data_IF_592391997596
#
_entry.id   IF_592391997596
#
_cell.length_a   1.000
_cell.length_b   1.000
_cell.length_c   1.000
_cell.angle_alpha   90.00
_cell.angle_beta   90.00
_cell.angle_gamma   90.00
#
_symmetry.space_group_name_H-M   'P 1'
#
loop_
_entity.id
_entity.type
_entity.pdbx_description
1 polymer ?
2 non-polymer ?
3 water ?
#
# COMPACT_ATOMS: atom_id res chain seq x y z
N UNK A 1 -7.69 10.52 13.47
CA UNK A 1 -8.28 9.52 14.39
C UNK A 1 -7.45 8.24 14.39
N UNK A 2 -8.00 7.18 14.98
CA UNK A 2 -7.32 5.89 14.92
C UNK A 2 -8.02 5.02 13.88
N UNK A 3 -7.24 4.38 13.01
CA UNK A 3 -7.85 3.55 11.99
C UNK A 3 -7.39 2.11 12.07
N UNK A 4 -8.35 1.21 12.25
CA UNK A 4 -8.07 -0.22 12.30
C UNK A 4 -8.04 -0.81 10.91
N UNK A 5 -7.51 -2.04 10.79
CA UNK A 5 -7.38 -2.56 9.44
C UNK A 5 -8.30 -3.63 9.06
N UNK A 6 -9.40 -3.79 9.83
CA UNK A 6 -10.40 -4.80 9.48
C UNK A 6 -10.95 -4.54 8.09
N UNK A 7 -11.14 -3.26 7.76
CA UNK A 7 -11.62 -2.95 6.40
C UNK A 7 -10.62 -2.15 5.62
N UNK A 8 -10.92 -1.85 4.34
CA UNK A 8 -9.90 -1.02 3.63
C UNK A 8 -9.94 0.37 4.29
N UNK A 9 -8.77 0.97 4.45
CA UNK A 9 -8.71 2.31 5.08
C UNK A 9 -9.11 3.38 4.09
N UNK A 10 -10.42 3.49 3.83
CA UNK A 10 -10.90 4.46 2.87
C UNK A 10 -11.21 5.80 3.49
N UNK A 11 -10.74 6.86 2.84
CA UNK A 11 -11.01 8.22 3.28
C UNK A 11 -11.49 9.06 2.09
N UNK A 12 -12.16 10.15 2.42
CA UNK A 12 -12.61 11.10 1.39
C UNK A 12 -11.55 12.18 1.23
N UNK A 13 -11.26 12.56 -0.01
CA UNK A 13 -10.26 13.65 -0.14
C UNK A 13 -10.92 14.77 -0.94
N UNK A 14 -10.29 15.91 -0.99
CA UNK A 14 -10.81 17.01 -1.82
C UNK A 14 -9.69 17.52 -2.71
N UNK A 15 -9.94 17.64 -4.00
CA UNK A 15 -8.87 18.09 -4.91
C UNK A 15 -9.48 18.59 -6.21
N UNK A 16 -8.97 19.72 -6.70
CA UNK A 16 -9.47 20.29 -7.94
C UNK A 16 -10.95 20.61 -7.86
N UNK A 17 -11.47 20.78 -6.65
CA UNK A 17 -12.88 21.09 -6.47
C UNK A 17 -13.75 19.87 -6.65
N UNK A 18 -13.15 18.69 -6.50
CA UNK A 18 -13.90 17.45 -6.62
C UNK A 18 -13.72 16.57 -5.39
N UNK A 19 -14.80 16.29 -4.67
CA UNK A 19 -14.71 15.41 -3.48
C UNK A 19 -14.46 13.98 -3.96
N UNK A 20 -13.56 13.24 -3.31
CA UNK A 20 -13.27 11.88 -3.78
C UNK A 20 -12.98 10.91 -2.64
N UNK A 21 -12.93 9.63 -2.99
CA UNK A 21 -12.67 8.57 -1.99
C UNK A 21 -11.32 7.93 -2.29
N UNK A 22 -10.50 7.77 -1.25
CA UNK A 22 -9.18 7.24 -1.46
C UNK A 22 -8.75 6.20 -0.44
N UNK A 23 -7.68 5.50 -0.82
CA UNK A 23 -7.10 4.45 -0.01
C UNK A 23 -5.85 4.95 0.70
N UNK A 24 -5.80 4.80 2.02
CA UNK A 24 -4.55 5.22 2.72
C UNK A 24 -3.55 4.06 2.58
N UNK A 25 -2.61 4.21 1.67
CA UNK A 25 -1.67 3.15 1.32
C UNK A 25 -0.24 3.52 1.69
N UNK A 26 0.27 2.91 2.74
CA UNK A 26 1.59 3.15 3.29
C UNK A 26 2.70 2.44 2.54
N UNK A 27 2.34 1.62 1.55
CA UNK A 27 3.32 0.90 0.74
C UNK A 27 3.66 1.70 -0.52
N UNK A 28 2.87 2.74 -0.77
CA UNK A 28 3.04 3.62 -1.91
C UNK A 28 3.96 4.79 -1.64
N UNK A 29 5.04 4.92 -2.44
CA UNK A 29 5.87 6.12 -2.20
C UNK A 29 5.08 7.37 -2.60
N UNK A 30 4.29 7.26 -3.66
CA UNK A 30 3.59 8.41 -4.19
C UNK A 30 2.06 8.27 -4.10
N UNK A 31 1.40 9.37 -4.46
CA UNK A 31 -0.05 9.43 -4.48
C UNK A 31 -0.52 9.40 -5.94
N UNK A 32 -1.32 8.41 -6.29
CA UNK A 32 -1.84 8.24 -7.65
C UNK A 32 -3.37 8.25 -7.64
N UNK A 33 -3.98 9.11 -8.46
CA UNK A 33 -5.43 9.16 -8.54
C UNK A 33 -5.93 8.81 -9.93
N UNK A 34 -7.21 8.43 -10.02
CA UNK A 34 -7.76 8.08 -11.36
C UNK A 34 -7.78 9.39 -12.18
N UNK A 35 -7.75 9.25 -13.48
CA UNK A 35 -7.72 10.33 -14.43
C UNK A 35 -8.58 11.52 -14.03
N UNK A 36 -8.04 12.72 -14.20
CA UNK A 36 -8.74 13.96 -13.90
C UNK A 36 -7.99 15.18 -14.38
N UNK A 37 -8.62 16.37 -14.35
CA UNK A 37 -7.88 17.54 -14.84
C UNK A 37 -7.35 18.41 -13.72
N UNK A 38 -6.04 18.61 -13.67
CA UNK A 38 -5.43 19.47 -12.66
C UNK A 38 -4.76 20.65 -13.35
N UNK A 39 -4.74 21.80 -12.70
CA UNK A 39 -4.20 23.02 -13.32
C UNK A 39 -2.68 23.03 -13.27
N UNK A 40 -2.07 23.83 -14.14
CA UNK A 40 -0.62 23.92 -14.22
C UNK A 40 -0.04 22.89 -15.17
N UNK A 41 1.28 22.90 -15.33
CA UNK A 41 1.93 21.95 -16.22
C UNK A 41 2.25 20.65 -15.48
N UNK A 42 2.40 19.57 -16.23
CA UNK A 42 2.73 18.27 -15.63
C UNK A 42 3.84 17.61 -16.45
N UNK A 43 4.53 16.64 -15.88
CA UNK A 43 5.53 15.91 -16.67
C UNK A 43 5.11 14.46 -16.80
N UNK A 44 5.50 13.80 -17.89
CA UNK A 44 5.12 12.36 -17.99
C UNK A 44 6.07 11.53 -17.12
N UNK A 45 5.55 10.51 -16.46
CA UNK A 45 6.44 9.69 -15.62
C UNK A 45 5.96 8.24 -15.65
N UNK A 46 6.80 7.30 -15.23
CA UNK A 46 6.40 5.91 -15.15
C UNK A 46 6.51 5.37 -13.73
N UNK A 47 5.38 4.91 -13.17
CA UNK A 47 5.45 4.31 -11.84
C UNK A 47 4.95 2.86 -11.91
N UNK A 48 5.66 1.97 -11.24
CA UNK A 48 5.36 0.56 -11.19
C UNK A 48 4.75 0.17 -9.84
N UNK A 49 4.07 -0.93 -9.81
CA UNK A 49 3.39 -1.56 -8.71
C UNK A 49 3.04 -3.01 -9.04
N UNK A 50 2.23 -3.66 -8.19
CA UNK A 50 1.86 -5.06 -8.56
C UNK A 50 1.10 -4.94 -9.90
N UNK A 51 1.54 -5.67 -10.90
CA UNK A 51 0.92 -5.63 -12.21
C UNK A 51 1.81 -5.00 -13.26
N UNK A 52 2.80 -4.20 -12.82
CA UNK A 52 3.69 -3.54 -13.75
C UNK A 52 3.56 -2.04 -13.76
N UNK A 53 4.03 -1.39 -14.82
CA UNK A 53 4.02 0.04 -14.94
C UNK A 53 2.83 0.64 -15.64
N UNK A 54 2.44 1.84 -15.20
CA UNK A 54 1.42 2.65 -15.82
C UNK A 54 2.00 4.06 -16.05
N UNK A 55 1.71 4.63 -17.20
CA UNK A 55 2.23 6.00 -17.47
C UNK A 55 1.31 6.97 -16.72
N UNK A 56 1.90 7.97 -16.08
CA UNK A 56 1.12 8.94 -15.33
C UNK A 56 1.59 10.37 -15.64
N UNK A 57 0.75 11.32 -15.31
CA UNK A 57 1.08 12.75 -15.48
C UNK A 57 1.36 13.27 -14.05
N UNK A 58 2.54 13.80 -13.83
CA UNK A 58 2.95 14.27 -12.52
C UNK A 58 2.78 15.78 -12.34
N UNK A 59 1.90 16.15 -11.42
CA UNK A 59 1.61 17.49 -10.98
C UNK A 59 2.29 17.77 -9.63
N UNK A 60 2.94 18.92 -9.51
CA UNK A 60 3.63 19.27 -8.27
C UNK A 60 2.90 20.36 -7.50
N UNK A 61 3.26 20.52 -6.24
CA UNK A 61 2.69 21.52 -5.36
C UNK A 61 1.17 21.50 -5.42
N UNK A 62 0.55 20.35 -5.21
CA UNK A 62 -0.92 20.29 -5.26
C UNK A 62 -1.54 20.30 -3.89
N UNK A 63 -2.63 21.06 -3.72
CA UNK A 63 -3.29 21.08 -2.41
C UNK A 63 -4.32 19.94 -2.33
N UNK A 64 -4.29 19.19 -1.24
CA UNK A 64 -5.25 18.13 -1.02
C UNK A 64 -5.77 18.17 0.42
N UNK A 65 -7.07 17.96 0.58
CA UNK A 65 -7.68 17.92 1.92
C UNK A 65 -8.09 16.48 2.23
N UNK A 66 -7.37 15.84 3.15
CA UNK A 66 -7.64 14.47 3.53
C UNK A 66 -8.04 14.34 4.98
N UNK A 67 -9.28 13.90 5.21
CA UNK A 67 -9.76 13.82 6.60
C UNK A 67 -9.71 15.26 7.18
N UNK A 68 -10.30 16.18 6.44
CA UNK A 68 -10.37 17.59 6.75
C UNK A 68 -8.99 18.18 7.05
N UNK A 69 -7.96 17.58 6.50
CA UNK A 69 -6.58 17.92 6.71
C UNK A 69 -5.92 18.49 5.46
N UNK A 70 -5.44 19.73 5.56
CA UNK A 70 -4.73 20.30 4.41
C UNK A 70 -3.35 19.62 4.30
N UNK A 71 -2.87 19.54 3.09
CA UNK A 71 -1.62 19.00 2.67
C UNK A 71 -1.34 19.35 1.21
N UNK A 72 -0.10 19.71 0.95
CA UNK A 72 0.32 20.05 -0.41
C UNK A 72 1.37 19.05 -0.84
N UNK A 73 1.49 18.77 -2.14
CA UNK A 73 2.48 17.75 -2.52
C UNK A 73 2.24 17.21 -3.89
N UNK A 74 3.19 16.39 -4.37
CA UNK A 74 3.08 15.87 -5.70
C UNK A 74 1.97 14.91 -5.93
N UNK A 75 1.26 15.05 -7.06
CA UNK A 75 0.15 14.13 -7.33
C UNK A 75 0.29 13.57 -8.74
N UNK A 76 0.14 12.27 -8.90
CA UNK A 76 0.24 11.65 -10.22
C UNK A 76 -1.17 11.19 -10.67
N UNK A 77 -1.52 11.60 -11.85
CA UNK A 77 -2.78 11.28 -12.51
C UNK A 77 -2.58 10.30 -13.64
N UNK A 78 -3.36 9.21 -13.61
CA UNK A 78 -3.18 8.20 -14.66
C UNK A 78 -4.26 7.12 -14.55
N UNK A 79 -4.09 6.06 -15.31
CA UNK A 79 -4.97 4.93 -15.39
C UNK A 79 -4.95 3.98 -14.22
N UNK A 80 -4.95 4.51 -13.00
CA UNK A 80 -4.98 3.71 -11.81
C UNK A 80 -6.33 3.05 -11.56
N UNK A 81 -6.27 1.81 -11.08
CA UNK A 81 -7.51 1.10 -10.76
C UNK A 81 -8.23 1.75 -9.58
N UNK A 82 -7.42 2.21 -8.62
CA UNK A 82 -7.97 2.82 -7.42
C UNK A 82 -7.25 4.10 -7.03
N UNK A 83 -7.95 5.00 -6.33
CA UNK A 83 -7.30 6.23 -5.86
C UNK A 83 -6.45 5.87 -4.62
N UNK A 84 -5.19 6.25 -4.63
CA UNK A 84 -4.28 5.85 -3.55
C UNK A 84 -3.48 7.04 -3.02
N UNK A 85 -3.62 7.32 -1.74
CA UNK A 85 -2.87 8.39 -1.05
C UNK A 85 -1.57 7.81 -0.51
N UNK A 86 -0.43 8.24 -1.05
CA UNK A 86 0.84 7.68 -0.64
C UNK A 86 1.51 8.34 0.52
N UNK A 87 2.69 7.78 0.89
CA UNK A 87 3.45 8.34 2.00
C UNK A 87 3.73 9.82 1.76
N UNK A 88 3.86 10.20 0.50
CA UNK A 88 4.10 11.56 0.11
C UNK A 88 3.22 12.56 0.78
N UNK A 89 1.92 12.24 0.94
CA UNK A 89 1.08 13.22 1.65
C UNK A 89 0.73 12.68 3.02
N UNK A 90 0.97 11.38 3.23
CA UNK A 90 0.59 10.79 4.52
C UNK A 90 1.44 11.34 5.64
N UNK A 91 2.69 11.67 5.33
CA UNK A 91 3.60 12.28 6.29
C UNK A 91 3.07 13.68 6.69
N UNK A 92 2.69 14.45 5.68
CA UNK A 92 2.18 15.79 5.84
C UNK A 92 1.04 15.92 6.81
N UNK A 93 0.27 14.84 7.04
CA UNK A 93 -0.85 14.94 7.98
C UNK A 93 -0.56 14.16 9.26
N UNK A 94 0.72 13.88 9.49
CA UNK A 94 1.21 13.19 10.64
C UNK A 94 0.77 11.77 10.77
N UNK A 95 0.65 11.03 9.65
CA UNK A 95 0.20 9.65 9.78
C UNK A 95 1.29 8.71 10.21
N UNK A 96 0.96 7.81 11.14
CA UNK A 96 1.87 6.80 11.62
C UNK A 96 1.22 5.40 11.59
N UNK A 97 2.06 4.42 11.79
CA UNK A 97 1.68 3.00 11.87
C UNK A 97 1.99 2.55 13.32
N UNK A 98 1.06 1.94 14.00
CA UNK A 98 1.32 1.50 15.39
C UNK A 98 0.94 0.05 15.60
N UNK A 99 1.67 -0.65 16.46
CA UNK A 99 1.38 -2.05 16.74
C UNK A 99 2.33 -2.57 17.84
N UNK B 1 5.65 -0.96 17.98
CA UNK B 1 6.35 0.24 17.59
C UNK B 1 5.46 1.28 16.91
N UNK B 2 5.95 2.52 16.89
CA UNK B 2 5.27 3.59 16.16
C UNK B 2 6.14 3.88 14.91
N UNK B 3 5.57 3.68 13.74
CA UNK B 3 6.39 3.85 12.52
C UNK B 3 5.97 5.06 11.75
N UNK B 4 6.95 5.91 11.40
CA UNK B 4 6.58 7.10 10.60
C UNK B 4 6.78 6.73 9.14
N UNK B 5 6.40 7.59 8.21
CA UNK B 5 6.50 7.23 6.80
C UNK B 5 7.33 8.09 5.93
N UNK B 6 8.36 8.75 6.50
CA UNK B 6 9.20 9.58 5.60
C UNK B 6 10.12 8.62 4.82
N UNK B 7 10.17 7.40 5.29
CA UNK B 7 10.99 6.32 4.71
C UNK B 7 10.06 5.15 4.38
N UNK B 8 10.50 4.18 3.59
CA UNK B 8 9.49 3.07 3.37
C UNK B 8 9.33 2.33 4.69
N UNK B 9 8.12 1.89 5.02
CA UNK B 9 7.93 1.13 6.26
C UNK B 9 8.43 -0.31 6.12
N UNK B 10 9.74 -0.47 5.93
CA UNK B 10 10.36 -1.79 5.80
C UNK B 10 10.56 -2.45 7.17
N UNK B 11 10.25 -3.73 7.25
CA UNK B 11 10.42 -4.53 8.45
C UNK B 11 11.07 -5.87 8.10
N UNK B 12 11.62 -6.52 9.12
CA UNK B 12 12.25 -7.84 8.86
C UNK B 12 11.22 -8.93 9.21
N UNK B 13 11.01 -9.86 8.29
CA UNK B 13 10.08 -10.96 8.60
C UNK B 13 10.85 -12.26 8.73
N UNK B 14 10.38 -13.14 9.63
CA UNK B 14 11.05 -14.47 9.66
C UNK B 14 10.07 -15.44 8.96
N UNK B 15 10.44 -15.92 7.79
CA UNK B 15 9.53 -16.84 7.09
C UNK B 15 10.29 -18.07 6.64
N UNK B 16 9.88 -19.24 7.14
CA UNK B 16 10.59 -20.48 6.83
C UNK B 16 12.07 -20.37 7.19
N UNK B 17 12.34 -19.94 8.41
CA UNK B 17 13.66 -19.75 8.94
C UNK B 17 14.47 -18.67 8.29
N UNK B 18 14.04 -18.13 7.16
CA UNK B 18 14.82 -17.09 6.49
C UNK B 18 14.37 -15.70 6.92
N UNK B 19 15.34 -14.80 7.13
CA UNK B 19 14.91 -13.41 7.46
C UNK B 19 14.73 -12.68 6.12
N UNK B 20 13.70 -11.86 6.02
CA UNK B 20 13.46 -11.11 4.79
C UNK B 20 13.00 -9.69 5.09
N UNK B 21 13.12 -8.84 4.07
CA UNK B 21 12.65 -7.45 4.22
C UNK B 21 11.27 -7.37 3.57
N UNK B 22 10.29 -6.90 4.34
CA UNK B 22 8.97 -6.71 3.77
C UNK B 22 8.49 -5.27 3.97
N UNK B 23 7.40 -4.92 3.32
CA UNK B 23 6.83 -3.57 3.41
C UNK B 23 5.48 -3.67 4.15
N UNK B 24 5.23 -2.79 5.09
CA UNK B 24 3.89 -2.77 5.74
C UNK B 24 2.97 -1.93 4.84
N UNK B 25 1.93 -2.55 4.30
CA UNK B 25 1.10 -1.82 3.32
C UNK B 25 -0.38 -1.91 3.63
N UNK B 26 -0.95 -0.81 4.11
CA UNK B 26 -2.37 -0.81 4.48
C UNK B 26 -3.26 -0.82 3.24
N UNK B 27 -2.67 -0.57 2.08
CA UNK B 27 -3.43 -0.51 0.85
C UNK B 27 -3.71 -1.88 0.26
N UNK B 28 -2.91 -2.87 0.62
CA UNK B 28 -3.10 -4.25 0.15
C UNK B 28 -3.99 -5.04 1.10
N UNK B 29 -4.90 -5.86 0.54
CA UNK B 29 -5.72 -6.66 1.47
C UNK B 29 -4.97 -7.92 1.88
N UNK B 30 -4.18 -8.46 0.96
CA UNK B 30 -3.46 -9.69 1.17
C UNK B 30 -1.94 -9.46 1.15
N UNK B 31 -1.25 -10.45 1.68
CA UNK B 31 0.21 -10.46 1.75
C UNK B 31 0.78 -11.09 0.48
N UNK B 32 1.58 -10.34 -0.25
CA UNK B 32 2.20 -10.83 -1.49
C UNK B 32 3.73 -10.77 -1.36
N UNK B 33 4.36 -11.93 -1.42
CA UNK B 33 5.81 -12.04 -1.29
C UNK B 33 6.45 -12.44 -2.62
N UNK B 34 7.77 -12.24 -2.71
CA UNK B 34 8.50 -12.64 -3.92
C UNK B 34 8.50 -14.19 -4.00
N UNK B 35 8.73 -14.68 -5.19
CA UNK B 35 8.79 -16.08 -5.53
C UNK B 35 9.65 -16.86 -4.54
N UNK B 36 9.04 -17.86 -3.90
CA UNK B 36 9.76 -18.68 -2.94
C UNK B 36 9.03 -19.98 -2.67
N UNK B 37 9.79 -20.99 -2.20
CA UNK B 37 9.15 -22.25 -1.90
C UNK B 37 8.48 -22.25 -0.54
N UNK B 38 7.47 -23.10 -0.38
CA UNK B 38 6.80 -23.14 0.94
C UNK B 38 6.13 -24.48 1.10
N UNK B 39 5.73 -24.83 2.31
CA UNK B 39 5.07 -26.11 2.54
C UNK B 39 3.63 -26.13 2.01
N UNK B 40 3.19 -27.33 1.67
CA UNK B 40 1.92 -27.73 1.29
C UNK B 40 1.46 -27.48 -0.11
N UNK B 41 0.17 -27.76 -0.33
CA UNK B 41 -0.44 -27.53 -1.65
C UNK B 41 -0.88 -26.05 -1.69
N UNK B 42 -0.94 -25.48 -2.87
CA UNK B 42 -1.38 -24.10 -3.04
C UNK B 42 -2.57 -24.00 -3.98
N UNK B 43 -3.42 -22.99 -3.78
CA UNK B 43 -4.52 -22.75 -4.70
C UNK B 43 -4.14 -21.52 -5.57
N UNK B 44 -4.66 -21.45 -6.77
CA UNK B 44 -4.34 -20.33 -7.67
C UNK B 44 -5.20 -19.11 -7.36
N UNK B 45 -4.64 -17.92 -7.59
CA UNK B 45 -5.38 -16.68 -7.30
C UNK B 45 -4.91 -15.53 -8.16
N UNK B 46 -5.86 -14.70 -8.60
CA UNK B 46 -5.44 -13.56 -9.46
C UNK B 46 -5.58 -12.30 -8.60
N UNK B 47 -4.55 -11.48 -8.59
CA UNK B 47 -4.58 -10.27 -7.78
C UNK B 47 -4.37 -9.03 -8.60
N UNK B 48 -5.15 -7.98 -8.32
CA UNK B 48 -4.98 -6.75 -9.10
C UNK B 48 -4.11 -5.76 -8.33
N UNK B 49 -3.19 -5.11 -9.01
CA UNK B 49 -2.35 -4.09 -8.36
C UNK B 49 -2.55 -2.77 -9.10
N UNK B 50 -1.66 -1.82 -8.86
CA UNK B 50 -1.76 -0.53 -9.55
C UNK B 50 -1.59 -0.69 -11.04
N UNK B 51 -0.67 -1.57 -11.46
CA UNK B 51 -0.39 -1.78 -12.85
C UNK B 51 -0.91 -3.00 -13.52
N UNK B 52 -2.00 -3.62 -13.04
CA UNK B 52 -2.51 -4.81 -13.71
C UNK B 52 -2.71 -5.98 -12.78
N UNK B 53 -3.23 -7.08 -13.32
CA UNK B 53 -3.47 -8.29 -12.56
C UNK B 53 -2.30 -9.26 -12.72
N UNK B 54 -2.14 -10.14 -11.74
CA UNK B 54 -1.10 -11.14 -11.76
C UNK B 54 -1.60 -12.42 -11.08
N UNK B 55 -1.19 -13.56 -11.60
CA UNK B 55 -1.60 -14.84 -10.96
C UNK B 55 -0.62 -15.07 -9.80
N UNK B 56 -1.06 -15.73 -8.75
CA UNK B 56 -0.15 -16.00 -7.64
C UNK B 56 -0.39 -17.39 -7.07
N UNK B 57 0.45 -17.79 -6.12
CA UNK B 57 0.23 -19.08 -5.46
C UNK B 57 -0.25 -18.84 -4.04
N UNK B 58 -1.52 -19.18 -3.78
CA UNK B 58 -2.07 -19.00 -2.47
C UNK B 58 -1.65 -20.10 -1.50
N UNK B 59 -1.12 -19.70 -0.35
CA UNK B 59 -0.73 -20.66 0.68
C UNK B 59 -1.43 -20.29 2.00
N UNK B 60 -2.16 -21.23 2.58
CA UNK B 60 -2.88 -21.00 3.81
C UNK B 60 -2.11 -21.47 5.04
N UNK B 61 -2.48 -20.92 6.18
CA UNK B 61 -1.95 -21.21 7.47
C UNK B 61 -0.44 -21.18 7.57
N UNK B 62 0.21 -20.19 6.95
CA UNK B 62 1.66 -20.08 6.97
C UNK B 62 2.18 -19.32 8.17
N UNK B 63 3.28 -19.79 8.79
CA UNK B 63 3.81 -19.06 9.93
C UNK B 63 4.77 -17.96 9.50
N UNK B 64 4.40 -16.73 9.87
CA UNK B 64 5.24 -15.58 9.55
C UNK B 64 5.49 -14.74 10.79
N UNK B 65 6.76 -14.42 11.03
CA UNK B 65 7.10 -13.57 12.18
C UNK B 65 7.41 -12.15 11.65
N UNK B 66 6.61 -11.20 12.07
CA UNK B 66 6.78 -9.80 11.63
C UNK B 66 7.14 -8.94 12.86
N UNK B 67 8.36 -8.45 12.87
CA UNK B 67 8.94 -7.66 13.94
C UNK B 67 8.72 -8.30 15.30
N UNK B 68 8.92 -9.61 15.41
CA UNK B 68 8.73 -10.31 16.67
C UNK B 68 7.34 -10.82 16.90
N UNK B 69 6.35 -10.24 16.22
CA UNK B 69 4.97 -10.69 16.41
C UNK B 69 4.69 -11.91 15.55
N UNK B 70 4.10 -12.94 16.14
CA UNK B 70 3.77 -14.14 15.41
C UNK B 70 2.38 -14.07 14.78
N UNK B 71 2.32 -14.29 13.48
CA UNK B 71 1.14 -14.35 12.67
C UNK B 71 1.06 -15.70 11.93
N UNK B 72 -0.15 -16.11 11.59
CA UNK B 72 -0.41 -17.35 10.89
C UNK B 72 -1.61 -17.20 9.98
N UNK B 73 -1.37 -16.94 8.70
CA UNK B 73 -2.51 -16.78 7.78
C UNK B 73 -2.06 -17.05 6.35
N UNK B 74 -2.86 -16.61 5.40
CA UNK B 74 -2.64 -16.80 3.99
C UNK B 74 -1.55 -15.91 3.43
N UNK B 75 -0.71 -16.50 2.58
CA UNK B 75 0.37 -15.80 1.92
C UNK B 75 0.42 -16.03 0.43
N UNK B 76 0.31 -14.93 -0.34
CA UNK B 76 0.39 -15.07 -1.79
C UNK B 76 1.84 -15.01 -2.25
N UNK B 77 2.23 -15.94 -3.10
CA UNK B 77 3.59 -15.95 -3.67
C UNK B 77 3.52 -15.72 -5.17
N UNK B 78 4.20 -14.68 -5.65
CA UNK B 78 4.13 -14.34 -7.06
C UNK B 78 5.11 -13.27 -7.47
N UNK B 79 5.03 -12.88 -8.75
CA UNK B 79 5.98 -11.90 -9.27
C UNK B 79 5.69 -10.50 -8.76
N UNK B 80 6.05 -10.22 -7.50
CA UNK B 80 5.86 -8.90 -6.95
C UNK B 80 7.14 -8.08 -6.96
N UNK B 81 7.00 -6.77 -7.18
CA UNK B 81 8.19 -5.92 -7.22
C UNK B 81 8.87 -5.83 -5.86
N UNK B 82 8.13 -6.21 -4.81
CA UNK B 82 8.68 -6.16 -3.46
C UNK B 82 7.81 -6.96 -2.48
N UNK B 83 8.44 -7.52 -1.45
CA UNK B 83 7.66 -8.25 -0.44
C UNK B 83 6.69 -7.28 0.23
N UNK B 84 5.41 -7.61 0.22
CA UNK B 84 4.42 -6.67 0.80
C UNK B 84 3.60 -7.38 1.85
N UNK B 85 3.39 -6.72 2.98
CA UNK B 85 2.54 -7.32 4.06
C UNK B 85 1.19 -6.62 4.03
N UNK B 86 0.10 -7.39 3.91
CA UNK B 86 -1.21 -6.79 3.76
C UNK B 86 -2.04 -6.77 5.01
N UNK B 87 -3.28 -6.29 4.88
CA UNK B 87 -4.20 -6.18 5.98
C UNK B 87 -4.48 -7.47 6.71
N UNK B 88 -4.53 -8.59 5.97
CA UNK B 88 -4.77 -9.88 6.58
C UNK B 88 -3.84 -10.16 7.73
N UNK B 89 -2.57 -9.74 7.58
CA UNK B 89 -1.62 -10.00 8.67
C UNK B 89 -1.47 -8.81 9.59
N UNK B 90 -1.68 -7.59 9.06
CA UNK B 90 -1.56 -6.42 9.94
C UNK B 90 -2.61 -6.47 11.04
N UNK B 91 -3.84 -6.85 10.68
CA UNK B 91 -4.89 -6.94 11.70
C UNK B 91 -4.46 -7.92 12.80
N UNK B 92 -3.69 -8.91 12.39
CA UNK B 92 -3.23 -9.97 13.29
C UNK B 92 -2.22 -9.48 14.30
N UNK B 93 -1.33 -8.57 13.87
CA UNK B 93 -0.32 -8.02 14.77
C UNK B 93 -0.86 -6.83 15.54
N UNK B 94 -2.10 -6.44 15.22
CA UNK B 94 -2.82 -5.38 15.87
C UNK B 94 -2.40 -4.00 15.38
N UNK B 95 -2.14 -3.89 14.09
CA UNK B 95 -1.68 -2.71 13.42
C UNK B 95 -2.73 -1.70 13.05
N UNK B 96 -2.55 -0.44 13.47
CA UNK B 96 -3.51 0.60 13.12
C UNK B 96 -2.78 1.79 12.44
N UNK B 97 -3.56 2.61 11.80
CA UNK B 97 -3.13 3.87 11.16
C UNK B 97 -3.53 5.00 12.15
N UNK B 98 -2.57 5.82 12.53
CA UNK B 98 -2.84 6.87 13.50
C UNK B 98 -2.60 8.26 12.97
N UNK B 99 -3.43 9.20 13.42
CA UNK B 99 -3.34 10.58 13.04
C UNK B 99 -4.44 11.41 13.67
X LIG C 1 -0.94 -2.42 -5.46
X LIG C 1 0.18 -1.71 -5.61
X LIG C 1 0.76 -1.05 -4.40
X LIG C 1 0.07 -1.18 -3.18
X LIG C 1 -1.43 -1.43 -3.30
X LIG C 1 -1.79 -2.15 -4.28
X LIG C 1 0.78 -1.72 -6.65
X LIG C 1 0.51 -0.57 -2.05
X LIG C 1 -2.39 -3.44 -3.68
X LIG C 1 -2.01 -4.58 -4.17
X LIG C 1 -1.19 -5.54 -3.34
X LIG C 1 -2.62 -1.45 -5.35
X LIG C 1 -3.77 -0.82 -4.61
X LIG C 1 -5.16 -1.10 -4.93
X LIG C 1 -5.65 -1.16 -6.24
X LIG C 1 -7.02 -1.41 -6.46
X LIG C 1 -7.86 -1.72 -5.38
X LIG C 1 -7.40 -1.59 -4.05
X LIG C 1 -6.04 -1.24 -3.84
X LIG C 1 2.17 -0.51 -4.53
X LIG C 1 3.60 -1.15 -4.54
X LIG C 1 3.91 -2.14 -3.40
X LIG C 1 2.05 0.87 -5.17
X LIG C 1 0.88 1.63 -5.00
X LIG C 1 0.81 2.92 -5.56
X LIG C 1 1.90 3.44 -6.29
X LIG C 1 3.00 2.62 -6.59
X LIG C 1 4.26 3.52 -7.57
X LIG C 1 3.07 1.33 -6.02
X LIG C 1 5.36 4.15 -6.57
X LIG C 1 4.67 5.04 -5.65
X LIG C 1 6.40 4.70 -7.42
X LIG C 1 6.05 2.85 -5.64
X LIG C 1 5.68 2.71 -4.35
X LIG C 1 6.19 1.66 -3.67
X LIG C 1 7.27 0.92 -4.14
X LIG C 1 7.52 0.94 -5.53
X LIG C 1 6.98 2.01 -6.26
X LIG C 1 7.66 -0.36 -3.38
X LIG C 1 6.40 -0.98 -3.16
X LIG C 1 8.29 0.09 -2.21
X LIG C 1 8.49 -1.07 -4.27
#
# INVERSE_FOLDING_TARGET
>A
PQITLWQRPLVTIKIGGQLKEALLDTGADDTVLEEMSLPGRWKPKMIGGIGGFIKVRQYDQILIEICGHKAIGTVLVGPTPFNVIGRNLLTQIGCTLNF
>B
PQITLWQRPLVTIKIGGQLKEALLDTGADDTVLEEMSLPGRWKPKMIGGIGGFIKVRQYDQILIEICGHKAIGTVLVGPTPFNVIGRNLLTQIGCTLNF
>C hetero
1 TPV O1 C2 C3 C4 C5 C6 O7 O8 C9 C10 C11 C12 C13 C14 C15 C16 C17 C18 C19 C20 C21 C22 C23 C24 C25 C26 C27 N28 C29 S30 O31 O32 C33 N34 C35 C36 C37 C38 C39 F40 F41 F42
#
